data_IF_719715607497
#
_entry.id   IF_719715607497
#
_cell.length_a   1.000
_cell.length_b   1.000
_cell.length_c   1.000
_cell.angle_alpha   90.00
_cell.angle_beta   90.00
_cell.angle_gamma   90.00
#
_symmetry.space_group_name_H-M   'P 1'
#
loop_
_entity.id
_entity.type
_entity.pdbx_description
1 polymer ?
#
# COMPACT_ATOMS: atom_id res chain seq x y z
N UNK A 1 2.00 12.43 13.36
CA UNK A 1 1.00 12.00 12.39
C UNK A 1 0.72 12.51 11.45
N UNK A 2 0.40 11.47 10.69
CA UNK A 2 0.37 11.79 8.71
C UNK A 2 -0.72 12.36 8.94
N UNK A 3 -1.07 13.30 8.40
CA UNK A 3 -2.25 13.91 8.34
C UNK A 3 -3.11 13.54 7.02
N UNK A 4 -3.00 11.98 6.78
CA UNK A 4 -3.60 11.49 5.63
C UNK A 4 -4.69 10.98 6.04
N UNK A 5 -5.56 10.27 5.28
CA UNK A 5 -6.79 9.35 5.43
C UNK A 5 -6.68 8.03 5.06
N UNK A 6 -6.75 7.16 6.29
CA UNK A 6 -6.66 5.47 6.22
C UNK A 6 -7.79 4.78 5.43
N UNK A 7 -7.83 4.15 4.59
CA UNK A 7 -8.91 2.91 3.57
C UNK A 7 -8.64 1.80 4.26
N UNK A 8 -9.79 1.29 4.69
CA UNK A 8 -9.95 0.19 5.51
C UNK A 8 -10.89 -0.94 4.43
N UNK A 9 -10.92 -2.01 4.30
CA UNK A 9 -11.53 -3.28 3.81
C UNK A 9 -11.61 -3.95 5.23
N UNK A 10 -13.47 -3.84 6.03
CA UNK A 10 -13.77 -4.27 7.20
C UNK A 10 -12.49 -3.93 8.41
N UNK A 11 -11.82 -4.67 9.11
CA UNK A 11 -10.63 -4.77 10.24
C UNK A 11 -9.15 -4.44 9.24
N UNK A 12 -9.11 -4.47 7.89
CA UNK A 12 -7.87 -4.54 7.41
C UNK A 12 -7.77 -3.42 6.46
N UNK A 13 -6.66 -2.73 7.19
CA UNK A 13 -5.82 -1.59 6.79
C UNK A 13 -4.98 -1.42 5.38
N UNK A 14 -5.25 -1.28 4.06
CA UNK A 14 -4.97 -1.95 3.13
C UNK A 14 -4.25 -0.69 2.06
N UNK A 15 -4.89 0.51 2.94
CA UNK A 15 -4.56 1.85 1.60
C UNK A 15 -4.35 3.02 2.44
N UNK A 16 -3.84 3.78 2.10
CA UNK A 16 -3.84 5.07 2.77
C UNK A 16 -3.68 6.45 1.83
N UNK A 17 -4.44 7.23 1.81
CA UNK A 17 -4.53 9.04 1.07
C UNK A 17 -3.65 9.86 2.27
N UNK A 18 -2.41 10.01 1.31
CA UNK A 18 -1.20 11.45 1.83
C UNK A 18 -0.64 12.07 1.33
N UNK A 19 -0.61 13.49 1.05
CA UNK A 19 0.05 14.44 -0.23
C UNK A 19 -0.67 14.36 -1.78
N UNK A 20 -2.08 13.93 -1.11
CA UNK A 20 -2.77 14.09 -2.36
C UNK A 20 -2.73 12.57 -3.67
N UNK A 21 -1.84 11.76 -2.45
CA UNK A 21 -1.22 10.13 -3.65
C UNK A 21 -2.18 9.65 -2.95
N UNK A 22 -2.67 8.04 -3.83
CA UNK A 22 -2.86 6.87 -3.61
C UNK A 22 -1.71 6.37 -2.32
N UNK A 23 -1.79 5.59 -1.92
CA UNK A 23 -0.70 4.51 -1.52
C UNK A 23 -1.46 3.35 -1.27
N UNK A 24 -1.30 2.00 -1.49
CA UNK A 24 -1.66 0.88 -1.85
C UNK A 24 -0.76 0.12 -0.83
N UNK A 25 -1.17 -1.18 -0.07
CA UNK A 25 -0.10 -1.13 1.36
C UNK A 25 0.52 -3.16 0.00
N UNK A 26 1.70 -2.90 0.19
CA UNK A 26 2.72 -3.85 0.29
C UNK A 26 3.30 -4.63 0.93
N UNK A 27 3.79 -6.18 -0.26
CA UNK A 27 4.30 -6.97 1.47
C UNK A 27 5.51 -7.36 0.30
N UNK A 28 6.65 -8.39 0.55
CA UNK A 28 7.65 -8.59 -0.10
C UNK A 28 7.28 -9.45 -1.41
N UNK A 29 6.07 -10.17 -1.58
CA UNK A 29 5.70 -10.70 -2.80
C UNK A 29 5.19 -9.72 -3.85
N UNK A 30 5.16 -8.44 -3.22
CA UNK A 30 4.27 -7.46 -4.26
C UNK A 30 5.28 -6.10 -4.65
N UNK A 31 6.21 -6.24 -3.43
CA UNK A 31 6.83 -5.27 -4.05
C UNK A 31 7.71 -5.36 -5.43
N UNK A 32 8.08 -6.57 -5.94
CA UNK A 32 9.07 -6.45 -7.35
C UNK A 32 8.33 -5.73 -8.28
N UNK A 33 6.95 -6.34 -8.34
CA UNK A 33 6.03 -5.85 -8.97
C UNK A 33 5.72 -4.26 -9.21
N UNK A 34 5.17 -3.64 -7.87
CA UNK A 34 5.51 -2.03 -7.80
C UNK A 34 6.41 -1.78 -8.18
N UNK A 35 7.98 -1.74 -7.71
CA UNK A 35 9.43 -1.06 -8.32
C UNK A 35 8.99 -1.34 -9.96
N UNK A 36 8.48 -2.52 -10.47
CA UNK A 36 9.01 -2.73 -11.71
C UNK A 36 8.16 -1.32 -12.63
N UNK A 37 7.20 -1.54 -11.64
CA UNK A 37 6.17 -0.22 -12.10
C UNK A 37 6.20 0.98 -11.91
N UNK A 38 7.09 1.60 -11.44
CA UNK A 38 7.80 2.71 -11.09
C UNK A 38 7.47 3.25 -9.78
N UNK A 39 6.66 2.25 -9.16
CA UNK A 39 5.30 2.91 -7.99
C UNK A 39 6.94 3.21 -6.82
N UNK A 40 6.49 4.40 -6.02
CA UNK A 40 7.35 4.70 -5.05
C UNK A 40 7.18 4.45 -3.56
N UNK A 41 7.86 3.88 -2.91
CA UNK A 41 7.66 3.67 -1.29
C UNK A 41 7.70 4.74 -1.11
N UNK A 42 6.06 4.45 0.26
CA UNK A 42 6.15 5.64 0.83
C UNK A 42 6.82 6.11 2.04
N UNK A 43 7.32 7.20 2.19
CA UNK A 43 8.88 7.90 2.93
C UNK A 43 8.33 9.14 3.41
N UNK A 44 7.48 8.82 4.34
CA UNK A 44 7.06 9.78 5.51
C UNK A 44 8.01 10.86 6.11
N UNK A 45 9.37 9.79 6.47
CA UNK A 45 10.11 10.86 7.03
C UNK A 45 11.07 11.69 6.11
N UNK A 46 11.32 11.19 4.87
CA UNK A 46 11.78 11.25 3.97
C UNK A 46 13.48 10.57 4.18
N UNK A 47 14.50 10.74 3.22
CA UNK A 47 15.45 9.82 2.45
C UNK A 47 15.88 8.95 3.46
N UNK A 48 16.53 9.69 5.02
CA UNK A 48 16.75 8.43 5.93
C UNK A 48 15.53 8.02 6.87
N UNK A 49 14.21 8.15 6.19
CA UNK A 49 13.15 8.04 7.29
C UNK A 49 13.28 6.33 6.96
N UNK A 50 11.91 5.89 7.69
CA UNK A 50 11.51 4.22 7.91
C UNK A 50 10.98 4.50 6.77
N UNK A 51 10.79 3.48 5.73
CA UNK A 51 10.26 3.27 4.61
C UNK A 51 9.35 2.31 4.81
N UNK A 52 8.14 2.74 4.25
CA UNK A 52 6.36 1.79 5.14
C UNK A 52 6.44 0.57 3.86
N UNK A 53 5.86 0.06 3.86
CA UNK A 53 5.64 -1.22 2.62
C UNK A 53 4.10 -0.60 2.01
N UNK A 54 4.07 0.73 2.18
CA UNK A 54 2.80 1.47 1.09
C UNK A 54 3.45 2.12 -0.36
N UNK A 55 2.34 1.97 -1.40
CA UNK A 55 3.41 2.38 -2.58
C UNK A 55 2.60 2.92 -3.30
N UNK A 56 3.23 4.19 -4.01
CA UNK A 56 2.24 5.55 -4.30
C UNK A 56 1.82 5.02 -5.59
N UNK A 57 0.47 4.71 -5.81
CA UNK A 57 -0.54 4.73 -6.94
C UNK A 57 -0.25 5.98 -8.14
N UNK A 58 0.41 5.72 -8.93
CA UNK A 58 0.33 6.77 -10.42
C UNK A 58 -1.44 7.07 -10.69
N UNK A 59 -1.37 8.13 -11.24
CA UNK A 59 -2.46 9.05 -11.59
C UNK A 59 -3.28 8.12 -12.23
N UNK A 60 -2.52 8.01 -13.80
CA UNK A 60 -2.96 7.61 -14.66
C UNK A 60 -3.55 5.59 -14.53
N UNK A 61 -3.25 5.39 -13.65
CA UNK A 61 -3.78 4.26 -13.02
C UNK A 61 -5.11 3.89 -12.09
N UNK A 62 -5.01 5.36 -11.41
CA UNK A 62 -6.33 5.82 -10.65
C UNK A 62 -7.45 6.24 -11.38
N UNK A 63 -7.15 6.16 -12.79
CA UNK A 63 -8.25 6.75 -13.85
C UNK A 63 -8.88 5.31 -14.66
N UNK A 64 -7.86 4.36 -14.84
CA UNK A 64 -8.67 3.28 -15.08
C UNK A 64 -8.81 2.17 -13.62
N UNK A 65 -9.70 1.80 -14.09
CA UNK A 65 -10.65 0.82 -12.85
C UNK A 65 -10.06 -0.26 -13.03
N UNK A 66 -9.99 -0.68 -14.07
CA UNK A 66 -9.75 -1.87 -14.60
C UNK A 66 -8.54 -2.54 -14.43
N UNK A 67 -7.68 -1.75 -14.58
CA UNK A 67 -6.25 -1.89 -13.97
C UNK A 67 -5.82 -1.82 -13.12
N UNK A 68 -6.39 -0.62 -11.83
CA UNK A 68 -6.49 -0.55 -10.14
C UNK A 68 -6.45 -2.07 -9.85
N UNK A 69 -7.84 -2.24 -10.22
CA UNK A 69 -8.46 -3.43 -9.15
C UNK A 69 -7.93 -4.41 -8.76
N UNK A 70 -6.58 -5.07 -9.89
CA UNK A 70 -5.44 -5.96 -9.08
C UNK A 70 -4.99 -5.25 -8.12
N UNK A 71 -4.32 -4.55 -8.17
CA UNK A 71 -3.56 -3.78 -7.20
C UNK A 71 -4.11 -3.57 -5.80
N UNK A 72 -5.19 -3.68 -6.29
CA UNK A 72 -6.34 -3.20 -4.36
C UNK A 72 -6.54 -4.51 -3.92
N UNK A 73 -6.82 -5.36 -5.29
CA UNK A 73 -6.96 -6.73 -4.53
C UNK A 73 -5.66 -7.43 -3.60
N UNK A 74 -4.29 -7.39 -4.42
CA UNK A 74 -2.96 -7.99 -3.66
C UNK A 74 -2.47 -7.16 -2.28
N UNK A 75 -3.57 -5.59 -2.23
CA UNK A 75 -3.06 -5.02 -1.24
C UNK A 75 -3.93 -5.09 -0.03
N UNK A 76 -5.47 -5.72 0.10
CA UNK A 76 -5.96 -6.56 0.44
C UNK A 76 -5.41 -7.52 1.04
N UNK A 77 -4.97 -8.50 -0.04
CA UNK A 77 -4.32 -10.02 0.58
C UNK A 77 -3.35 -9.39 1.59
N UNK A 78 -2.47 -8.27 1.32
CA UNK A 78 -0.82 -8.08 1.88
C UNK A 78 -1.18 -8.26 3.39
N UNK A 79 -2.39 -6.76 3.50
CA UNK A 79 -3.37 -6.58 4.86
C UNK A 79 -3.79 -8.30 5.45
N UNK A 80 -4.26 -9.06 5.08
CA UNK A 80 -4.48 -10.25 5.44
C UNK A 80 -3.20 -11.39 5.53
N UNK A 81 -2.64 -11.53 4.79
CA UNK A 81 -0.70 -11.95 5.30
C UNK A 81 -0.17 -11.52 6.48
N UNK A 82 -0.59 -9.88 7.01
CA UNK A 82 0.51 -9.16 7.88
C UNK A 82 -0.29 -9.84 9.17
N UNK A 83 -2.26 -9.55 9.11
CA UNK A 83 -2.89 -9.78 9.92
C UNK A 83 -2.33 -11.11 10.45
N UNK A 84 -2.30 -12.28 9.47
CA UNK A 84 -2.28 -13.56 9.94
C UNK A 84 -1.13 -13.90 10.60
N UNK A 85 0.35 -12.82 10.02
CA UNK A 85 1.44 -12.95 10.70
C UNK A 85 1.37 -12.70 12.21
N UNK A 86 0.89 -11.65 12.70
CA UNK A 86 0.68 -11.17 13.91
C UNK A 86 -0.32 -11.95 15.11
N UNK A 87 -1.29 -12.69 14.17
CA UNK A 87 -2.10 -13.68 15.10
C UNK A 87 -1.49 -15.19 15.56
N UNK A 88 -0.51 -15.21 14.78
CA UNK A 88 0.60 -16.44 15.36
C UNK A 88 1.21 -16.08 16.55
N UNK A 89 0.93 -16.46 17.58
CA UNK A 89 2.19 -15.66 18.67
C UNK A 89 3.06 -17.29 18.85
N UNK A 90 4.35 -16.71 18.84
CA UNK A 90 5.48 -17.72 18.92
C UNK A 90 5.55 -18.47 20.32
#
# INVERSE_FOLDING_TARGET
MFGGVGIYAGDLFFALVADDALYLKGDDASRPEFEARGMSPFRPFGEDGEVMQYYQVPADLLEDVEALRPWAVQAVAAAERKRAKRKRPR
#
